data_IF_447043499666
#
_entry.id   IF_447043499666
#
_cell.length_a   1.000
_cell.length_b   1.000
_cell.length_c   1.000
_cell.angle_alpha   90.00
_cell.angle_beta   90.00
_cell.angle_gamma   90.00
#
_symmetry.space_group_name_H-M   'P 1'
#
loop_
_entity.id
_entity.type
_entity.pdbx_description
1 polymer ?
#
# COMPACT_ATOMS: atom_id res chain seq x y z
N UNK A 1 -5.24 8.02 -0.44
CA UNK A 1 -4.04 7.54 -0.58
C UNK A 1 -2.83 8.27 0.37
N UNK A 2 -2.17 7.96 1.10
CA UNK A 2 -0.78 8.34 1.90
C UNK A 2 -1.58 9.40 3.32
N UNK A 3 -2.85 8.47 3.72
CA UNK A 3 -3.25 8.43 4.96
C UNK A 3 -3.06 7.50 6.06
N UNK A 4 -2.48 7.29 7.43
CA UNK A 4 -2.12 6.43 7.72
C UNK A 4 -3.57 5.65 8.27
N UNK A 5 -3.77 4.07 8.34
CA UNK A 5 -4.92 3.78 9.08
C UNK A 5 -5.56 4.59 9.89
N UNK A 6 -5.13 4.91 11.10
CA UNK A 6 -5.94 5.49 12.27
C UNK A 6 -6.43 6.44 12.38
N UNK A 7 -6.50 7.30 10.81
CA UNK A 7 -7.10 8.69 10.41
C UNK A 7 -7.96 8.07 9.05
N UNK A 8 -8.04 6.79 8.49
CA UNK A 8 -9.18 6.07 7.66
C UNK A 8 -10.31 6.31 8.24
N UNK A 9 -11.34 7.33 6.99
CA UNK A 9 -12.69 6.98 7.73
C UNK A 9 -14.01 6.04 7.01
N UNK A 10 -13.41 5.20 6.68
CA UNK A 10 -13.72 4.40 5.53
C UNK A 10 -14.40 3.18 6.82
N UNK A 11 -15.76 3.16 6.62
CA UNK A 11 -16.52 2.56 7.66
C UNK A 11 -16.85 0.61 8.05
N UNK A 12 -15.53 0.23 6.81
CA UNK A 12 -15.28 -0.84 6.68
C UNK A 12 -13.85 -1.29 6.94
N UNK A 13 -12.94 -2.27 7.39
CA UNK A 13 -11.51 -2.42 6.59
C UNK A 13 -11.72 -3.20 5.29
N UNK A 14 -10.92 -2.95 4.31
CA UNK A 14 -11.24 -3.70 2.82
C UNK A 14 -10.00 -4.70 3.26
N UNK A 15 -10.65 -5.95 2.25
CA UNK A 15 -8.84 -6.85 2.52
C UNK A 15 -7.71 -6.55 1.29
N UNK A 16 -6.54 -6.10 1.64
CA UNK A 16 -5.61 -6.45 0.42
C UNK A 16 -5.18 -7.47 0.08
N UNK A 17 -5.93 -8.63 -0.18
CA UNK A 17 -6.07 -9.75 -0.86
C UNK A 17 -7.05 -9.54 -1.93
N UNK A 18 -8.15 -9.80 -1.23
CA UNK A 18 -9.60 -10.24 -2.34
C UNK A 18 -9.93 -8.74 -2.45
N UNK A 19 -10.02 -8.35 -1.71
CA UNK A 19 -10.84 -6.97 -2.47
C UNK A 19 -12.03 -6.50 -1.70
N UNK A 20 -12.73 -7.54 -0.37
CA UNK A 20 -13.84 -7.66 -0.03
C UNK A 20 -13.99 -7.05 1.23
N UNK A 21 -15.07 -5.97 1.94
CA UNK A 21 -15.41 -5.86 3.16
C UNK A 21 -15.37 -6.50 4.29
N UNK A 22 -13.85 -7.11 4.62
CA UNK A 22 -13.66 -7.85 5.93
C UNK A 22 -11.66 -7.42 6.23
N UNK A 23 -11.10 -7.65 7.34
CA UNK A 23 -9.84 -7.10 7.66
C UNK A 23 -9.23 -8.96 6.91
N UNK A 24 -7.81 -8.40 6.53
CA UNK A 24 -6.66 -9.60 6.01
C UNK A 24 -6.70 -10.58 6.72
N UNK A 25 -6.92 -10.31 7.99
CA UNK A 25 -6.65 -11.74 8.69
C UNK A 25 -7.74 -12.59 9.02
N UNK A 26 -9.34 -12.41 8.23
CA UNK A 26 -10.22 -12.95 8.32
C UNK A 26 -10.46 -13.35 6.85
N UNK A 27 -9.74 -13.20 6.07
CA UNK A 27 -10.18 -13.27 4.76
C UNK A 27 -10.11 -15.19 4.19
N UNK A 28 -11.30 -15.94 3.88
CA UNK A 28 -11.41 -17.03 3.69
C UNK A 28 -11.35 -17.12 2.04
N UNK A 29 -10.89 -16.36 1.31
CA UNK A 29 -11.26 -16.68 -0.20
C UNK A 29 -9.49 -16.36 -0.74
N UNK A 30 -8.25 -16.42 -0.54
CA UNK A 30 -7.19 -16.51 -0.53
C UNK A 30 -6.56 -16.58 -2.18
N UNK A 31 -7.55 -17.52 -2.67
CA UNK A 31 -7.25 -18.00 -4.60
C UNK A 31 -8.06 -16.33 -5.20
N UNK A 32 -9.26 -15.73 -4.61
CA UNK A 32 -9.67 -14.10 -5.43
C UNK A 32 -8.47 -12.86 -5.23
N UNK A 33 -7.91 -12.43 -6.34
CA UNK A 33 -7.35 -11.42 -6.57
C UNK A 33 -7.83 -10.13 -6.53
N UNK A 34 -7.76 -9.18 -5.91
CA UNK A 34 -8.22 -7.57 -6.30
C UNK A 34 -7.20 -6.42 -5.48
N UNK A 35 -6.99 -5.24 -6.77
CA UNK A 35 -6.44 -4.67 -6.33
C UNK A 35 -7.06 -3.37 -6.36
N UNK A 36 -7.58 -3.11 -4.91
CA UNK A 36 -8.30 -1.65 -4.93
C UNK A 36 -7.70 -0.40 -5.52
N UNK A 37 -6.64 -0.61 -5.42
CA UNK A 37 -5.76 0.82 -6.03
C UNK A 37 -5.76 1.14 -7.54
N UNK A 38 -6.05 -0.49 -8.32
CA UNK A 38 -6.35 -0.13 -10.25
C UNK A 38 -7.31 -0.72 -10.57
N UNK A 39 -8.09 -1.06 -9.79
CA UNK A 39 -9.63 -2.12 -9.45
C UNK A 39 -10.12 -3.03 -10.57
N UNK A 40 -8.52 -3.79 -10.43
CA UNK A 40 -8.29 -4.68 -11.69
C UNK A 40 -8.27 -6.32 -10.25
N UNK A 41 -8.60 -7.51 -11.33
CA UNK A 41 -8.95 -8.86 -10.57
C UNK A 41 -7.53 -9.45 -10.79
N UNK A 42 -6.57 -9.05 -11.53
CA UNK A 42 -5.18 -9.66 -11.61
C UNK A 42 -4.14 -9.76 -11.01
N UNK A 43 -4.20 -9.21 -9.82
CA UNK A 43 -3.40 -8.91 -8.93
C UNK A 43 -4.07 -8.46 -7.36
N UNK A 44 -3.47 -8.88 -6.29
CA UNK A 44 -3.73 -8.59 -4.87
C UNK A 44 -3.12 -6.72 -4.95
N UNK A 45 -3.94 -6.29 -3.95
CA UNK A 45 -3.73 -5.00 -3.72
C UNK A 45 -2.32 -4.62 -2.70
N UNK A 46 -1.08 -5.37 -2.65
CA UNK A 46 -0.28 -5.26 -2.65
C UNK A 46 1.29 -5.54 -3.35
N UNK A 47 0.54 -5.70 -4.67
CA UNK A 47 1.72 -5.98 -5.74
C UNK A 47 2.60 -4.79 -5.84
N UNK A 48 4.49 -5.08 -6.06
CA UNK A 48 4.74 -4.01 -5.98
C UNK A 48 5.00 -3.52 -7.62
N UNK A 49 4.56 -4.63 -8.27
CA UNK A 49 4.20 -4.09 -10.07
C UNK A 49 2.61 -3.76 -10.37
N UNK A 50 1.97 -3.39 -9.28
CA UNK A 50 0.82 -2.43 -9.78
C UNK A 50 1.05 -1.24 -10.45
N UNK A 51 0.55 -0.88 -11.63
CA UNK A 51 0.90 0.38 -11.86
C UNK A 51 0.73 1.89 -11.29
N UNK A 52 -0.33 1.52 -10.79
CA UNK A 52 -1.28 2.85 -10.00
C UNK A 52 0.03 2.88 -8.40
N UNK A 53 0.83 1.86 -8.35
CA UNK A 53 1.41 2.04 -7.09
C UNK A 53 2.61 2.54 -7.33
N UNK A 54 3.14 2.11 -8.68
CA UNK A 54 4.41 2.33 -8.99
C UNK A 54 3.98 4.18 -9.61
N UNK A 55 3.17 5.02 -9.86
CA UNK A 55 2.51 6.08 -10.26
C UNK A 55 2.43 6.94 -8.80
N UNK A 56 1.95 6.34 -8.19
CA UNK A 56 2.59 6.96 -6.68
C UNK A 56 3.44 7.02 -5.95
N UNK A 57 4.60 5.93 -5.86
CA UNK A 57 5.91 6.41 -5.75
C UNK A 57 6.31 7.61 -6.21
N UNK A 58 6.60 7.23 -7.80
CA UNK A 58 6.94 8.29 -8.90
C UNK A 58 6.73 9.66 -8.11
N UNK A 59 4.81 9.92 -7.99
CA UNK A 59 4.88 11.03 -7.02
C UNK A 59 5.16 11.70 -6.22
N UNK A 60 5.59 10.86 -5.35
CA UNK A 60 6.09 10.88 -3.81
C UNK A 60 7.52 11.53 -4.52
N UNK A 61 8.00 10.66 -4.71
CA UNK A 61 9.43 11.25 -4.94
C UNK A 61 9.55 12.33 -5.52
N UNK A 62 8.83 12.86 -6.60
CA UNK A 62 8.86 13.88 -7.30
C UNK A 62 8.35 15.06 -5.91
N UNK A 63 8.01 14.67 -4.95
CA UNK A 63 7.47 15.53 -4.07
C UNK A 63 8.50 15.87 -2.99
N UNK A 64 9.19 14.59 -2.89
CA UNK A 64 10.12 14.53 -1.87
C UNK A 64 11.87 14.34 -2.16
N UNK A 65 12.23 15.31 -2.29
CA UNK A 65 13.53 14.96 -3.62
C UNK A 65 14.42 14.67 -2.62
N UNK A 66 14.59 14.25 -1.27
CA UNK A 66 14.99 13.42 0.33
C UNK A 66 14.83 12.17 -0.59
N UNK A 67 13.70 11.42 -0.89
CA UNK A 67 13.86 10.28 -1.07
C UNK A 67 15.08 9.52 -2.22
N UNK A 68 15.97 10.88 -3.03
CA UNK A 68 16.75 10.64 -3.79
C UNK A 68 17.99 10.19 -3.22
N UNK A 69 18.01 10.79 -2.16
CA UNK A 69 19.40 11.28 -1.00
C UNK A 69 19.82 9.53 -0.21
N UNK A 70 21.22 9.63 -0.90
CA UNK A 70 21.91 7.91 -0.35
C UNK A 70 21.97 8.08 1.23
N UNK A 71 21.03 6.72 1.88
CA UNK A 71 20.86 6.73 3.59
C UNK A 71 22.28 6.44 4.22
N UNK A 72 23.09 7.40 5.02
CA UNK A 72 23.88 7.82 5.75
C UNK A 72 23.62 6.93 7.00
N UNK A 73 23.93 5.63 7.11
CA UNK A 73 23.76 4.95 8.74
C UNK A 73 24.42 5.99 9.69
N UNK A 74 23.72 6.70 10.71
CA UNK A 74 24.61 6.95 12.18
C UNK A 74 24.61 5.70 12.96
N UNK A 75 26.02 5.57 13.83
CA UNK A 75 26.05 5.45 14.85
C UNK A 75 25.06 5.75 16.07
N UNK A 76 23.84 6.10 16.14
CA UNK A 76 23.11 6.15 17.07
C UNK A 76 22.02 5.06 16.93
N UNK A 77 21.81 4.82 18.20
CA UNK A 77 20.90 3.45 18.19
C UNK A 77 19.54 4.00 18.35
N UNK A 78 18.57 3.24 17.48
CA UNK A 78 17.33 3.54 17.48
C UNK A 78 16.86 3.22 18.61
N UNK A 79 16.58 4.56 19.93
CA UNK A 79 15.35 4.19 20.58
C UNK A 79 14.11 3.94 20.59
#
# INVERSE_FOLDING_TARGET
WGHIAKDCKAKEDMCRTCGDPHRPSACTNHNKLFCVSCSTNDHASHNRACREFENRCAILDAKIPENFMPYFPTNILWT
#
